data_IF_964896140652
#
_entry.id   IF_964896140652
#
_cell.length_a   1.000
_cell.length_b   1.000
_cell.length_c   1.000
_cell.angle_alpha   90.00
_cell.angle_beta   90.00
_cell.angle_gamma   90.00
#
_symmetry.space_group_name_H-M   'P 1'
#
loop_
_entity.id
_entity.type
_entity.pdbx_description
1 polymer ?
#
# COMPACT_ATOMS: atom_id res chain seq x y z
N UNK A 1 -2.63 51.79 -21.80
CA UNK A 1 -3.83 51.27 -22.47
C UNK A 1 -3.80 49.75 -22.31
N UNK A 2 -2.94 49.08 -22.29
CA UNK A 2 -2.66 47.25 -21.97
C UNK A 2 -3.12 47.07 -20.76
N UNK A 3 -2.50 47.63 -19.59
CA UNK A 3 -2.16 47.40 -18.13
C UNK A 3 -4.12 47.21 -17.49
N UNK A 4 -4.93 48.44 -17.99
CA UNK A 4 -6.06 48.33 -17.29
C UNK A 4 -7.49 47.12 -17.97
N UNK A 5 -6.61 46.98 -19.23
CA UNK A 5 -7.45 45.54 -19.39
C UNK A 5 -7.28 44.37 -18.74
N UNK A 6 -6.08 44.23 -18.47
CA UNK A 6 -5.72 43.23 -17.72
C UNK A 6 -6.57 42.89 -16.30
N UNK A 7 -6.26 44.31 -16.15
CA UNK A 7 -7.07 44.39 -14.28
C UNK A 7 -8.36 44.07 -14.29
N UNK A 8 -9.19 44.85 -15.55
CA UNK A 8 -10.43 44.71 -15.18
C UNK A 8 -10.76 42.90 -15.84
N UNK A 9 -10.57 41.86 -15.94
CA UNK A 9 -10.30 41.16 -16.26
C UNK A 9 -10.30 40.01 -15.22
N UNK A 10 -9.10 40.53 -14.05
CA UNK A 10 -8.60 40.17 -12.48
C UNK A 10 -9.53 40.62 -11.84
N UNK A 11 -10.48 41.61 -11.74
CA UNK A 11 -11.39 42.21 -11.15
C UNK A 11 -12.51 41.16 -11.27
N UNK A 12 -13.14 41.06 -12.73
CA UNK A 12 -14.09 40.18 -12.70
C UNK A 12 -13.84 38.91 -12.32
N UNK A 13 -12.47 38.33 -12.22
CA UNK A 13 -12.76 36.84 -12.10
C UNK A 13 -12.41 37.02 -10.35
N UNK A 14 -11.77 37.85 -9.67
CA UNK A 14 -11.92 38.39 -8.00
C UNK A 14 -12.91 38.20 -7.66
N UNK A 15 -13.73 38.93 -8.40
CA UNK A 15 -15.41 38.71 -8.14
C UNK A 15 -16.11 37.21 -7.78
N UNK A 16 -15.70 36.34 -9.06
CA UNK A 16 -16.28 35.21 -8.97
C UNK A 16 -15.47 34.01 -7.90
N UNK A 17 -14.53 34.61 -7.54
CA UNK A 17 -13.43 34.02 -6.50
C UNK A 17 -13.75 34.48 -4.85
N UNK A 18 -13.90 35.63 -4.70
CA UNK A 18 -13.76 36.44 -3.29
C UNK A 18 -14.51 35.48 -2.28
N UNK A 19 -14.97 34.15 -2.19
CA UNK A 19 -15.95 33.89 -1.13
C UNK A 19 -14.65 32.28 -0.89
N UNK A 20 -14.07 31.89 -1.69
CA UNK A 20 -13.20 30.74 -1.76
C UNK A 20 -11.87 31.01 -1.03
N UNK A 21 -11.41 30.64 0.59
CA UNK A 21 -10.09 30.89 1.25
C UNK A 21 -8.83 29.74 0.18
N UNK A 22 -9.10 29.21 -0.43
CA UNK A 22 -7.99 27.81 -1.04
C UNK A 22 -7.95 28.54 -2.49
N UNK A 23 -8.30 29.40 -3.00
CA UNK A 23 -8.36 30.17 -3.82
C UNK A 23 -7.43 31.53 -4.45
N UNK A 24 -6.88 32.29 -5.34
CA UNK A 24 -5.85 33.06 -5.89
C UNK A 24 -6.05 33.44 -7.02
N UNK A 25 -5.68 34.71 -7.37
CA UNK A 25 -5.40 34.89 -8.86
C UNK A 25 -4.37 35.51 -9.21
N UNK A 26 -3.52 35.19 -10.38
CA UNK A 26 -1.85 35.35 -11.03
C UNK A 26 -1.63 35.65 -12.02
N UNK A 27 -1.35 37.05 -12.57
CA UNK A 27 -1.23 37.38 -14.03
C UNK A 27 0.23 37.11 -14.44
N UNK A 28 1.15 36.91 -15.56
CA UNK A 28 2.31 36.98 -15.80
C UNK A 28 2.42 37.40 -17.22
N UNK A 29 3.30 38.21 -17.29
CA UNK A 29 3.67 38.72 -19.23
C UNK A 29 3.75 37.32 -20.10
N UNK A 30 3.88 37.33 -21.54
CA UNK A 30 4.54 37.09 -22.08
C UNK A 30 5.64 36.58 -22.87
N UNK A 31 6.88 37.24 -22.20
CA UNK A 31 7.96 37.67 -22.12
C UNK A 31 9.23 36.71 -22.16
N UNK A 32 10.46 36.75 -22.69
CA UNK A 32 11.52 35.38 -22.60
C UNK A 32 11.61 34.96 -20.89
N UNK A 33 11.50 36.06 -20.31
CA UNK A 33 11.41 35.64 -18.87
C UNK A 33 10.00 36.03 -17.98
N UNK A 34 9.24 35.23 -18.37
CA UNK A 34 8.04 36.06 -17.71
C UNK A 34 7.80 36.52 -16.37
N UNK A 35 7.09 37.57 -16.09
CA UNK A 35 7.05 38.39 -14.67
C UNK A 35 5.44 38.13 -14.40
N UNK A 36 5.46 38.56 -12.71
CA UNK A 36 4.06 38.14 -12.51
C UNK A 36 3.81 39.66 -12.77
N UNK A 37 2.61 40.30 -12.94
CA UNK A 37 2.25 41.44 -13.47
C UNK A 37 0.87 41.95 -12.61
N UNK A 38 0.25 41.02 -12.03
CA UNK A 38 -0.95 41.31 -10.92
C UNK A 38 -0.82 39.79 -10.22
N UNK A 39 -1.19 40.08 -9.18
CA UNK A 39 -1.96 39.37 -7.90
C UNK A 39 -3.13 39.46 -7.21
N UNK A 40 -4.01 38.40 -7.24
CA UNK A 40 -5.04 39.04 -6.08
C UNK A 40 -5.89 37.69 -5.24
N UNK A 41 -7.15 38.27 -4.54
CA UNK A 41 -7.26 36.67 -3.43
C UNK A 41 -6.14 36.46 -2.36
N UNK A 42 -6.67 34.95 -2.15
CA UNK A 42 -5.90 34.64 -1.20
C UNK A 42 -4.43 33.52 -1.11
N UNK A 43 -3.94 34.95 -1.81
CA UNK A 43 -2.22 34.91 -2.39
C UNK A 43 -1.71 34.24 -1.04
N UNK A 44 -1.60 34.88 0.17
CA UNK A 44 -1.14 34.12 1.24
C UNK A 44 -1.44 33.12 2.10
N UNK A 45 -2.94 32.41 2.02
CA UNK A 45 -3.29 31.05 1.97
C UNK A 45 -2.41 29.97 1.01
N UNK A 46 -2.50 30.50 -0.53
CA UNK A 46 -2.43 29.67 -1.32
C UNK A 46 -0.99 29.67 -1.60
N UNK A 47 -0.29 30.57 -2.01
CA UNK A 47 0.92 31.07 -2.25
C UNK A 47 1.80 31.26 -1.13
N UNK A 48 1.72 31.33 -0.06
CA UNK A 48 2.73 31.29 0.94
C UNK A 48 3.29 32.75 0.60
N UNK A 49 2.69 34.05 0.19
CA UNK A 49 3.50 35.54 -0.47
C UNK A 49 1.56 36.54 -0.46
N UNK A 50 2.31 37.53 -0.08
CA UNK A 50 1.14 38.41 0.00
C UNK A 50 1.40 39.38 -1.43
N UNK A 51 0.18 39.36 -2.24
CA UNK A 51 -0.10 39.91 -3.70
C UNK A 51 0.99 40.86 -3.95
N UNK A 52 0.96 42.01 -2.93
CA UNK A 52 2.04 43.15 -3.55
C UNK A 52 3.72 42.31 -3.39
N UNK A 53 3.80 41.31 -2.95
CA UNK A 53 5.19 40.93 -2.63
C UNK A 53 5.46 40.42 -4.07
N UNK A 54 4.18 39.34 -4.76
CA UNK A 54 4.45 38.99 -5.84
C UNK A 54 4.54 39.34 -7.08
N UNK A 55 4.23 40.75 -7.22
CA UNK A 55 4.13 41.70 -8.66
C UNK A 55 5.68 41.82 -8.56
N UNK A 56 6.00 41.70 -9.94
CA UNK A 56 7.60 41.89 -10.79
C UNK A 56 8.29 40.32 -10.00
N UNK A 57 8.17 39.74 -9.74
CA UNK A 57 9.02 38.92 -9.50
C UNK A 57 8.79 37.47 -10.66
N UNK A 58 9.84 36.87 -10.74
CA UNK A 58 9.62 35.53 -12.20
C UNK A 58 8.89 35.02 -11.94
N UNK A 59 7.34 34.57 -12.82
CA UNK A 59 6.57 33.93 -12.78
C UNK A 59 6.82 32.23 -12.69
N UNK A 60 8.31 32.24 -13.32
CA UNK A 60 8.77 30.66 -12.97
C UNK A 60 9.06 30.37 -11.53
N UNK A 61 8.97 31.25 -10.85
CA UNK A 61 9.22 30.72 -9.34
C UNK A 61 8.14 30.00 -8.78
N UNK A 62 6.88 30.30 -9.81
CA UNK A 62 5.41 29.56 -9.04
C UNK A 62 4.97 28.25 -9.73
N UNK A 63 6.46 27.35 -10.13
CA UNK A 63 6.33 26.20 -11.46
C UNK A 63 7.37 25.57 -11.14
N UNK A 64 7.27 24.53 -10.47
CA UNK A 64 8.35 23.34 -10.42
C UNK A 64 9.21 22.98 -11.39
N UNK A 65 8.94 23.58 -13.07
CA UNK A 65 8.90 23.42 -14.36
C UNK A 65 9.74 25.04 -14.51
N UNK A 66 9.85 25.60 -13.71
CA UNK A 66 10.43 27.14 -13.66
C UNK A 66 9.72 28.33 -14.84
N UNK A 67 10.88 28.88 -16.05
CA UNK A 67 10.62 29.95 -16.64
C UNK A 67 9.54 29.00 -17.71
N UNK A 68 9.77 27.91 -17.81
CA UNK A 68 9.97 27.06 -19.00
C UNK A 68 8.48 26.96 -18.71
N UNK A 69 7.84 26.45 -18.16
CA UNK A 69 6.44 26.20 -17.62
C UNK A 69 5.59 27.38 -17.44
N UNK A 70 6.13 28.49 -16.83
CA UNK A 70 5.42 29.97 -17.22
C UNK A 70 4.96 29.99 -18.92
N UNK A 71 5.94 30.02 -19.51
CA UNK A 71 5.70 30.16 -20.72
C UNK A 71 5.20 29.16 -21.34
N UNK A 72 4.88 27.54 -20.93
CA UNK A 72 4.58 26.55 -21.96
C UNK A 72 2.64 27.10 -21.74
N UNK A 73 2.59 27.39 -19.64
CA UNK A 73 0.97 28.20 -19.76
C UNK A 73 0.68 29.01 -20.65
N UNK A 74 1.48 30.29 -20.82
CA UNK A 74 1.21 31.28 -21.70
C UNK A 74 0.99 30.46 -23.25
N UNK A 75 1.21 29.96 -23.35
CA UNK A 75 1.34 29.54 -25.06
C UNK A 75 -0.29 29.26 -24.85
N UNK A 76 -0.56 27.59 -24.07
CA UNK A 76 -1.39 26.38 -24.18
C UNK A 76 -2.98 27.23 -24.12
N UNK A 77 -2.82 28.66 -23.30
CA UNK A 77 -4.12 29.33 -23.14
C UNK A 77 -4.49 30.70 -23.88
N UNK A 78 -3.40 30.84 -24.71
CA UNK A 78 -3.59 32.03 -25.54
C UNK A 78 -4.47 32.04 -26.90
N UNK A 79 -5.47 31.42 -26.97
CA UNK A 79 -6.51 31.52 -28.02
C UNK A 79 -7.87 30.49 -27.15
N UNK A 80 -7.67 29.76 -26.27
CA UNK A 80 -9.06 29.27 -25.15
C UNK A 80 -8.66 29.24 -23.99
N UNK A 81 -9.43 29.23 -23.30
CA UNK A 81 -9.78 28.85 -21.54
C UNK A 81 -9.11 27.60 -21.05
N UNK A 82 -7.94 27.23 -20.64
CA UNK A 82 -7.86 25.53 -20.68
C UNK A 82 -7.46 25.65 -19.16
N UNK A 83 -8.11 24.41 -18.87
CA UNK A 83 -7.53 23.87 -17.27
C UNK A 83 -6.60 22.57 -17.15
N UNK A 84 -5.65 22.99 -16.46
CA UNK A 84 -4.30 21.99 -15.95
C UNK A 84 -4.53 22.03 -14.58
N UNK A 85 -4.27 20.54 -14.28
CA UNK A 85 -3.70 20.09 -13.10
C UNK A 85 -1.88 19.94 -12.92
N UNK A 86 -1.24 21.15 -11.98
CA UNK A 86 -0.06 21.04 -12.31
C UNK A 86 0.58 21.44 -10.71
N UNK A 87 1.77 21.12 -10.31
CA UNK A 87 2.41 21.16 -9.04
C UNK A 87 3.00 22.69 -9.26
N UNK A 88 2.61 23.50 -8.26
CA UNK A 88 3.03 24.39 -8.33
C UNK A 88 3.97 24.57 -7.04
N UNK A 89 5.13 25.96 -6.99
CA UNK A 89 5.79 25.99 -5.58
C UNK A 89 5.35 26.82 -4.64
N UNK A 90 5.26 26.60 -3.94
CA UNK A 90 5.01 27.93 -1.86
C UNK A 90 5.85 27.68 -1.55
N UNK A 91 6.79 28.56 -0.45
CA UNK A 91 7.42 28.22 -0.21
C UNK A 91 9.16 27.80 0.15
N UNK A 92 9.01 26.81 -1.09
CA UNK A 92 10.15 26.29 -1.63
C UNK A 92 9.39 24.99 -1.85
N UNK A 93 8.77 24.84 -1.44
CA UNK A 93 8.16 23.03 -1.63
C UNK A 93 6.69 23.28 -3.04
N UNK A 94 6.67 21.94 -3.41
CA UNK A 94 5.42 21.42 -4.59
C UNK A 94 4.39 21.68 -4.07
N UNK A 95 3.11 21.77 -4.08
CA UNK A 95 1.87 21.63 -4.10
C UNK A 95 0.83 21.29 -5.01
N UNK A 96 -0.32 20.75 -5.22
CA UNK A 96 -0.71 20.50 -5.73
C UNK A 96 -1.61 21.38 -6.50
N UNK A 97 -1.90 22.02 -7.46
CA UNK A 97 -2.71 23.15 -7.95
C UNK A 97 -3.70 22.90 -8.98
N UNK A 98 -4.52 23.55 -8.99
CA UNK A 98 -5.55 23.24 -10.64
C UNK A 98 -5.24 24.93 -10.90
N UNK A 99 -5.57 24.82 -12.09
CA UNK A 99 -5.15 26.11 -12.88
C UNK A 99 -6.17 25.92 -13.55
N UNK A 100 -7.12 27.14 -13.72
CA UNK A 100 -8.09 27.74 -14.88
C UNK A 100 -7.47 29.21 -15.32
N UNK A 101 -6.93 28.64 -16.56
CA UNK A 101 -6.22 29.72 -17.26
C UNK A 101 -6.62 30.21 -18.37
N UNK A 102 -6.14 31.96 -18.53
CA UNK A 102 -7.20 32.58 -19.59
C UNK A 102 -5.98 33.38 -20.07
N UNK A 103 -5.74 32.84 -21.89
CA UNK A 103 -4.77 34.28 -22.42
C UNK A 103 -5.17 35.43 -22.64
N UNK A 104 -4.70 36.71 -21.97
CA UNK A 104 -4.88 37.83 -22.29
C UNK A 104 -3.63 38.67 -23.07
N UNK A 105 -4.26 39.57 -23.92
CA UNK A 105 -3.61 40.43 -25.38
C UNK A 105 -1.83 40.86 -24.30
N UNK A 106 -1.23 39.86 -24.33
CA UNK A 106 0.75 40.41 -24.27
C UNK A 106 1.08 39.14 -22.50
N UNK A 107 -0.70 38.24 -22.23
CA UNK A 107 0.43 37.65 -21.18
C UNK A 107 -1.17 36.52 -20.65
N UNK A 108 -1.07 35.92 -19.66
CA UNK A 108 -1.93 35.14 -19.06
C UNK A 108 -2.36 35.45 -17.86
N UNK A 109 -3.69 35.05 -17.69
CA UNK A 109 -4.62 35.14 -16.50
C UNK A 109 -4.42 33.77 -15.82
N UNK A 110 -4.36 33.30 -14.68
CA UNK A 110 -4.25 31.86 -13.83
C UNK A 110 -5.65 31.93 -12.44
N UNK A 111 -6.57 31.69 -12.41
CA UNK A 111 -7.00 31.21 -11.15
C UNK A 111 -6.24 29.89 -10.82
N UNK A 112 -5.68 29.56 -9.65
CA UNK A 112 -5.10 29.13 -9.01
C UNK A 112 -5.70 28.47 -7.73
N UNK A 113 -6.15 27.26 -7.66
CA UNK A 113 -7.08 26.72 -6.45
C UNK A 113 -6.18 25.71 -6.26
N UNK A 114 -5.94 25.63 -4.59
CA UNK A 114 -5.17 24.91 -3.81
C UNK A 114 -5.68 23.19 -3.51
N UNK A 115 -5.81 22.45 -4.50
CA UNK A 115 -6.26 20.76 -4.10
C UNK A 115 -5.68 20.13 -3.15
N UNK A 116 -4.89 20.61 -1.99
CA UNK A 116 -3.73 20.19 -0.95
C UNK A 116 -4.88 19.30 0.23
N UNK A 117 -5.74 20.42 0.58
CA UNK A 117 -6.54 19.96 1.56
C UNK A 117 -7.46 19.34 1.07
N UNK A 118 -7.85 18.85 0.13
CA UNK A 118 -8.92 18.24 -0.97
C UNK A 118 -8.03 16.83 -1.29
N UNK A 119 -7.52 16.86 -1.81
CA UNK A 119 -6.18 15.59 -1.58
C UNK A 119 -5.97 14.74 -0.32
N UNK A 120 -6.04 15.56 0.84
CA UNK A 120 -5.31 14.80 1.66
C UNK A 120 -6.70 14.53 2.88
N UNK A 121 -7.94 15.18 2.51
CA UNK A 121 -8.82 14.91 2.92
C UNK A 121 -9.28 13.41 2.21
N UNK A 122 -9.35 13.53 0.61
CA UNK A 122 -9.64 12.04 -0.11
C UNK A 122 -9.34 10.90 0.58
N UNK A 123 -7.62 11.26 0.53
CA UNK A 123 -6.34 10.03 0.97
C UNK A 123 -6.75 9.85 2.60
N UNK A 124 -7.40 10.40 3.71
CA UNK A 124 -7.74 10.43 5.17
C UNK A 124 -9.19 9.60 4.87
N UNK A 125 -9.49 9.78 3.67
CA UNK A 125 -11.31 9.23 3.51
C UNK A 125 -11.03 7.57 3.13
N UNK A 126 -10.11 7.44 2.40
CA UNK A 126 -9.60 6.28 2.05
C UNK A 126 -9.13 5.22 2.64
N UNK A 127 -8.04 6.07 3.39
CA UNK A 127 -7.46 5.56 4.49
C UNK A 127 -8.47 5.20 5.70
N UNK A 128 -9.53 6.07 6.21
CA UNK A 128 -10.73 5.09 7.19
C UNK A 128 -11.30 4.18 6.50
N UNK A 129 -11.86 4.37 5.21
CA UNK A 129 -12.89 3.31 4.45
C UNK A 129 -11.92 2.17 4.48
N UNK A 130 -10.88 2.01 4.65
CA UNK A 130 -9.92 0.75 4.45
C UNK A 130 -9.91 0.02 6.37
N UNK A 131 -10.14 1.10 7.24
CA UNK A 131 -9.24 1.11 8.54
C UNK A 131 -10.94 0.24 8.69
N UNK A 132 -11.82 1.13 8.45
CA UNK A 132 -13.60 0.21 9.12
C UNK A 132 -13.79 -0.94 8.20
N UNK A 133 -13.14 -1.20 7.08
CA UNK A 133 -13.46 -2.53 6.13
C UNK A 133 -12.20 -3.43 6.85
N UNK A 134 -11.01 -2.72 7.79
CA UNK A 134 -10.46 -3.87 8.11
C UNK A 134 -11.02 -4.60 9.24
N UNK A 135 -11.68 -3.31 10.39
CA UNK A 135 -12.36 -3.13 11.48
C UNK A 135 -13.32 -4.74 11.55
N UNK A 136 -14.08 -4.41 10.80
CA UNK A 136 -15.37 -5.17 10.49
C UNK A 136 -14.79 -6.78 9.84
N UNK A 137 -14.24 -6.65 8.86
CA UNK A 137 -13.47 -8.15 8.45
C UNK A 137 -12.82 -9.05 10.06
N UNK A 138 -12.03 -8.55 10.76
CA UNK A 138 -11.62 -9.24 11.73
C UNK A 138 -12.19 -9.08 13.16
N UNK A 139 -13.24 -8.54 13.12
CA UNK A 139 -14.45 -8.44 14.08
C UNK A 139 -15.23 -9.96 13.56
N UNK A 140 -15.75 -9.87 12.22
CA UNK A 140 -16.38 -10.53 11.64
C UNK A 140 -15.64 -12.09 11.92
N UNK A 141 -14.32 -12.22 11.23
CA UNK A 141 -13.47 -13.88 11.55
C UNK A 141 -13.01 -14.17 12.74
N UNK A 142 -12.65 -13.15 13.70
CA UNK A 142 -12.37 -13.80 14.79
C UNK A 142 -14.04 -14.13 15.33
N UNK A 143 -15.05 -13.45 15.56
CA UNK A 143 -16.23 -14.20 16.19
C UNK A 143 -16.77 -15.54 15.32
N UNK A 144 -15.84 -16.02 14.40
CA UNK A 144 -16.19 -17.22 13.84
C UNK A 144 -15.62 -18.25 14.31
N UNK A 145 -14.32 -18.53 14.70
CA UNK A 145 -13.51 -19.23 15.44
C UNK A 145 -13.88 -19.13 17.04
N UNK A 146 -14.16 -18.22 17.93
CA UNK A 146 -14.47 -18.40 18.74
C UNK A 146 -16.21 -18.48 19.53
N UNK A 147 -16.84 -18.31 18.28
CA UNK A 147 -18.49 -19.22 18.24
C UNK A 147 -17.79 -20.94 18.10
N UNK A 148 -17.40 -21.16 17.54
CA UNK A 148 -17.00 -22.65 17.40
C UNK A 148 -16.24 -23.36 18.62
N UNK A 149 -15.67 -22.40 19.30
CA UNK A 149 -14.50 -22.73 20.83
C UNK A 149 -15.48 -22.80 21.70
N UNK A 150 -16.50 -21.99 21.72
CA UNK A 150 -17.64 -21.78 22.67
C UNK A 150 -18.41 -22.54 22.81
N UNK A 151 -18.65 -23.20 21.70
CA UNK A 151 -19.89 -24.34 20.93
C UNK A 151 -19.28 -25.51 21.62
N UNK A 152 -17.93 -25.95 21.37
CA UNK A 152 -17.30 -27.27 21.68
C UNK A 152 -17.03 -27.21 23.33
N UNK A 153 -16.43 -26.31 23.89
CA UNK A 153 -16.68 -25.99 25.60
C UNK A 153 -18.38 -26.56 26.32
N UNK A 154 -18.83 -25.53 25.59
CA UNK A 154 -20.58 -25.95 26.15
C UNK A 154 -20.80 -27.04 25.59
N UNK A 155 -20.55 -27.75 24.97
CA UNK A 155 -20.61 -29.24 24.41
C UNK A 155 -20.07 -30.20 25.52
N UNK A 156 -18.91 -29.80 26.04
CA UNK A 156 -18.09 -30.74 26.99
C UNK A 156 -18.60 -30.42 28.24
N UNK A 157 -18.98 -29.28 28.77
CA UNK A 157 -19.58 -29.06 30.02
C UNK A 157 -21.13 -29.03 30.09
N UNK A 158 -21.82 -29.75 28.88
CA UNK A 158 -22.78 -30.54 29.13
C UNK A 158 -22.90 -31.81 29.48
N UNK A 159 -21.54 -32.35 28.99
CA UNK A 159 -21.25 -33.90 29.21
C UNK A 159 -20.64 -34.11 30.30
N UNK A 160 -20.92 -34.23 31.39
CA UNK A 160 -20.08 -34.12 32.68
C UNK A 160 -19.13 -35.26 33.29
N UNK A 161 -18.64 -36.07 32.58
CA UNK A 161 -18.21 -37.40 32.47
C UNK A 161 -17.36 -37.29 31.02
N UNK A 162 -16.02 -37.16 31.11
CA UNK A 162 -15.09 -36.94 29.91
C UNK A 162 -15.03 -38.12 29.15
N UNK A 163 -15.73 -38.57 28.11
CA UNK A 163 -15.47 -39.76 27.27
C UNK A 163 -14.54 -39.91 25.87
N UNK A 164 -14.32 -41.01 25.36
CA UNK A 164 -13.62 -41.15 24.44
C UNK A 164 -13.75 -40.04 23.09
N UNK A 165 -14.84 -39.68 22.79
CA UNK A 165 -15.04 -38.23 21.97
C UNK A 165 -14.81 -37.29 22.22
N UNK A 166 -14.31 -36.52 23.46
CA UNK A 166 -13.88 -35.26 23.91
C UNK A 166 -12.47 -34.78 23.51
N UNK A 167 -11.91 -35.99 22.85
CA UNK A 167 -10.19 -35.10 22.12
C UNK A 167 -10.93 -34.66 21.16
N UNK A 168 -11.63 -35.22 20.11
CA UNK A 168 -12.19 -34.84 19.03
C UNK A 168 -12.72 -33.31 19.25
N UNK A 169 -13.18 -33.18 19.96
CA UNK A 169 -14.02 -31.51 20.66
C UNK A 169 -12.99 -30.32 21.17
N UNK A 170 -12.26 -30.56 21.66
CA UNK A 170 -10.82 -30.27 22.54
C UNK A 170 -9.79 -30.09 21.23
N UNK A 171 -9.19 -30.92 20.15
CA UNK A 171 -8.89 -30.78 19.06
C UNK A 171 -9.59 -29.38 18.14
N UNK A 172 -10.78 -29.42 18.23
CA UNK A 172 -11.47 -28.33 17.16
C UNK A 172 -11.66 -26.96 17.98
N UNK A 173 -11.32 -26.98 19.21
CA UNK A 173 -11.28 -25.45 20.21
C UNK A 173 -10.08 -25.27 19.85
N UNK A 174 -8.76 -26.30 19.89
CA UNK A 174 -7.65 -25.73 19.62
C UNK A 174 -7.16 -25.61 18.66
N UNK A 175 -7.76 -25.50 17.43
CA UNK A 175 -7.69 -25.58 16.11
C UNK A 175 -7.84 -24.45 15.87
N UNK A 176 -9.19 -23.95 16.18
CA UNK A 176 -9.88 -22.34 16.19
C UNK A 176 -9.43 -21.35 17.24
N UNK A 177 -8.82 -21.56 18.17
CA UNK A 177 -8.07 -20.42 18.97
C UNK A 177 -6.63 -20.42 18.15
N UNK A 178 -5.92 -21.27 17.53
CA UNK A 178 -5.04 -21.42 16.67
C UNK A 178 -5.18 -20.32 15.69
N UNK A 179 -6.47 -20.96 14.87
CA UNK A 179 -6.44 -19.67 14.46
C UNK A 179 -6.99 -18.27 14.41
N UNK A 180 -7.18 -18.32 15.44
CA UNK A 180 -7.87 -16.39 15.88
C UNK A 180 -5.87 -16.10 16.29
N UNK A 181 -5.52 -16.82 16.84
CA UNK A 181 -3.90 -16.73 17.17
C UNK A 181 -3.20 -15.92 15.73
N UNK A 182 -3.25 -16.54 14.48
CA UNK A 182 -2.69 -16.22 13.62
C UNK A 182 -3.63 -15.34 12.76
N UNK A 183 -4.65 -14.99 13.18
CA UNK A 183 -5.54 -13.76 11.96
C UNK A 183 -5.02 -12.49 12.97
N UNK A 184 -4.29 -12.51 14.49
CA UNK A 184 -4.47 -11.65 15.39
C UNK A 184 -2.98 -11.24 14.90
N UNK A 185 -2.33 -11.78 14.63
CA UNK A 185 -0.60 -11.54 14.16
C UNK A 185 -0.60 -10.90 13.27
N UNK A 186 -1.13 -11.88 12.22
CA UNK A 186 -1.30 -10.59 10.89
C UNK A 186 -2.55 -9.34 10.67
N UNK A 187 -3.41 -9.59 11.47
CA UNK A 187 -4.01 -8.04 12.23
C UNK A 187 -2.69 -6.89 12.48
N UNK A 188 -1.81 -7.35 13.49
CA UNK A 188 -1.12 -6.54 14.27
C UNK A 188 -0.01 -6.36 13.27
N UNK A 189 0.72 -7.08 12.49
CA UNK A 189 1.48 -7.37 11.82
C UNK A 189 1.40 -6.13 10.29
N UNK A 190 -0.12 -5.64 10.23
CA UNK A 190 -0.78 -5.28 8.79
C UNK A 190 -0.29 -3.99 9.95
N UNK A 191 -1.13 -3.59 10.87
CA UNK A 191 -1.05 -2.14 11.57
C UNK A 191 -0.06 -1.93 11.84
N UNK A 192 0.86 -2.64 12.02
CA UNK A 192 2.33 -2.24 12.52
C UNK A 192 2.73 -0.92 11.77
N UNK A 193 3.69 0.37 12.12
CA UNK A 193 4.49 0.94 10.79
C UNK A 193 5.77 -0.07 10.53
N UNK A 194 5.67 0.61 8.88
CA UNK A 194 7.06 0.46 8.51
C UNK A 194 7.84 0.31 8.89
N UNK A 195 8.89 -0.40 10.09
CA UNK A 195 9.85 -0.08 10.14
C UNK A 195 10.82 -1.70 10.15
N UNK A 196 12.09 -1.18 9.81
CA UNK A 196 13.01 -2.60 9.63
C UNK A 196 14.39 -2.14 10.00
N UNK A 197 14.54 -3.21 10.74
CA UNK A 197 15.98 -3.22 10.86
C UNK A 197 17.09 -4.42 9.95
N UNK A 198 17.47 -3.55 8.85
CA UNK A 198 17.89 -4.53 8.03
C UNK A 198 19.79 -4.16 8.71
N UNK A 199 19.97 -5.58 8.78
CA UNK A 199 21.42 -6.04 8.96
C UNK A 199 22.13 -6.78 7.91
N UNK A 200 23.33 -7.07 7.75
CA UNK A 200 23.85 -7.99 6.63
C UNK A 200 23.78 -9.55 7.26
N UNK A 201 23.33 -10.14 7.06
CA UNK A 201 22.70 -11.54 8.07
C UNK A 201 22.88 -12.70 6.33
N UNK A 202 23.07 -13.82 6.69
CA UNK A 202 22.86 -15.50 6.36
C UNK A 202 21.40 -15.36 6.45
N UNK A 203 20.21 -15.19 5.31
CA UNK A 203 19.03 -15.79 5.25
C UNK A 203 18.44 -16.92 5.93
N UNK A 204 18.94 -17.77 5.71
CA UNK A 204 19.31 -19.35 5.97
C UNK A 204 18.57 -19.82 7.12
N UNK A 205 19.17 -19.37 8.71
CA UNK A 205 18.88 -19.38 9.67
C UNK A 205 17.39 -18.95 10.07
N UNK A 206 17.17 -18.33 9.73
CA UNK A 206 15.82 -17.53 9.94
C UNK A 206 14.65 -18.01 9.15
N UNK A 207 15.22 -18.35 7.78
CA UNK A 207 13.83 -19.21 7.00
C UNK A 207 14.19 -20.69 7.63
N UNK A 208 15.02 -21.22 8.12
CA UNK A 208 14.67 -23.04 8.68
C UNK A 208 14.57 -22.91 9.94
N UNK A 209 14.78 -21.99 10.80
CA UNK A 209 13.85 -21.35 11.79
C UNK A 209 11.85 -21.13 11.93
N UNK A 210 11.93 -20.61 10.91
CA UNK A 210 10.56 -20.42 10.78
C UNK A 210 10.27 -21.31 10.28
N UNK A 211 10.51 -22.72 9.47
CA UNK A 211 9.91 -23.98 8.67
C UNK A 211 9.88 -24.67 9.78
N UNK A 212 10.68 -25.24 10.68
CA UNK A 212 10.96 -25.90 11.86
C UNK A 212 10.15 -25.70 13.27
N UNK A 213 9.73 -24.53 13.26
CA UNK A 213 8.59 -23.98 14.32
C UNK A 213 7.11 -24.37 13.30
N UNK A 214 6.89 -24.00 12.12
CA UNK A 214 5.56 -24.78 11.26
C UNK A 214 5.39 -26.16 11.39
N UNK A 215 6.50 -27.10 10.51
CA UNK A 215 6.57 -28.20 10.85
C UNK A 215 6.07 -28.99 12.09
N UNK A 216 7.08 -28.56 12.88
CA UNK A 216 6.17 -29.16 14.44
C UNK A 216 4.99 -28.84 14.59
N UNK A 217 4.07 -28.12 14.49
CA UNK A 217 2.46 -27.24 14.28
C UNK A 217 1.92 -28.88 13.39
N UNK A 218 2.48 -28.93 12.45
CA UNK A 218 1.82 -29.54 10.84
C UNK A 218 2.15 -31.03 11.27
N UNK A 219 3.18 -31.77 11.48
CA UNK A 219 3.37 -32.63 11.30
C UNK A 219 2.26 -33.94 11.91
N UNK A 220 1.85 -33.61 12.95
CA UNK A 220 0.88 -34.82 13.47
C UNK A 220 -0.52 -34.69 12.57
N UNK A 221 -0.82 -33.61 11.51
CA UNK A 221 -2.03 -33.33 10.70
C UNK A 221 -1.19 -34.47 9.23
N UNK A 222 -0.12 -35.02 9.00
CA UNK A 222 -0.15 -35.28 7.80
C UNK A 222 0.59 -34.25 6.52
N UNK A 223 1.07 -32.97 7.07
CA UNK A 223 1.60 -32.48 6.26
C UNK A 223 3.37 -32.38 6.77
N UNK A 224 4.05 -32.31 5.65
CA UNK A 224 5.86 -32.56 5.82
C UNK A 224 6.31 -31.30 4.91
N UNK A 225 7.62 -31.11 5.20
CA UNK A 225 8.34 -29.68 4.89
C UNK A 225 9.78 -30.75 4.31
N UNK A 226 9.66 -30.39 2.81
CA UNK A 226 10.57 -30.50 2.07
C UNK A 226 11.62 -29.32 1.76
N UNK A 227 12.68 -29.11 2.35
CA UNK A 227 13.86 -28.24 2.32
C UNK A 227 14.93 -28.02 1.23
N UNK A 228 14.93 -27.06 0.01
CA UNK A 228 16.20 -27.00 -0.95
C UNK A 228 16.94 -25.89 -0.43
N UNK A 229 17.72 -25.94 -0.54
CA UNK A 229 19.34 -24.69 -0.41
C UNK A 229 20.34 -24.86 -0.43
N UNK A 230 20.88 -23.76 -1.23
CA UNK A 230 22.76 -23.93 -0.90
C UNK A 230 23.35 -24.14 0.34
N UNK A 231 24.42 -24.73 -0.10
CA UNK A 231 25.50 -24.78 1.18
C UNK A 231 25.89 -24.08 1.78
N UNK A 232 25.52 -23.16 0.83
CA UNK A 232 26.13 -21.50 1.28
C UNK A 232 25.49 -20.25 0.47
N UNK A 233 25.06 -19.00 0.84
CA UNK A 233 24.80 -17.60 0.45
C UNK A 233 25.25 -16.74 1.12
N UNK A 234 25.03 -15.80 0.57
CA UNK A 234 25.78 -14.34 0.53
C UNK A 234 24.89 -13.61 1.22
N UNK A 235 25.74 -13.19 2.40
CA UNK A 235 25.22 -12.13 3.30
C UNK A 235 24.03 -10.96 2.28
N UNK A 236 22.93 -10.87 2.84
CA UNK A 236 22.25 -9.79 2.25
C UNK A 236 21.65 -9.03 3.43
N UNK A 237 21.72 -7.39 3.06
CA UNK A 237 20.71 -6.93 4.22
C UNK A 237 19.39 -7.04 4.31
N UNK A 238 19.03 -7.71 5.31
CA UNK A 238 18.06 -8.47 5.86
C UNK A 238 17.13 -7.79 7.08
N UNK A 239 16.26 -8.15 7.62
CA UNK A 239 15.43 -7.90 8.59
C UNK A 239 15.00 -9.44 9.10
N UNK A 240 16.33 -10.34 9.86
CA UNK A 240 15.48 -11.60 10.69
C UNK A 240 14.15 -12.03 11.10
N UNK A 241 13.94 -11.22 11.52
CA UNK A 241 12.64 -10.62 12.64
C UNK A 241 11.18 -10.88 11.04
N UNK A 242 11.62 -10.14 10.17
CA UNK A 242 10.66 -9.61 9.23
C UNK A 242 10.55 -10.84 8.31
N UNK A 243 11.89 -11.61 7.99
CA UNK A 243 11.91 -12.52 6.94
C UNK A 243 11.20 -13.77 7.65
N UNK A 244 11.56 -14.61 9.29
CA UNK A 244 10.74 -15.40 9.89
C UNK A 244 9.38 -14.98 9.38
N UNK A 245 8.56 -13.90 10.04
CA UNK A 245 7.58 -13.66 9.77
C UNK A 245 6.69 -13.69 8.25
N UNK A 246 7.44 -13.21 7.14
CA UNK A 246 6.98 -13.99 5.79
C UNK A 246 7.08 -15.50 5.77
N UNK A 247 8.17 -16.64 5.60
CA UNK A 247 8.06 -17.33 5.79
C UNK A 247 7.24 -18.42 6.58
N UNK A 248 6.83 -17.57 7.98
CA UNK A 248 5.75 -18.45 8.90
C UNK A 248 4.22 -18.50 7.80
N UNK A 249 3.90 -17.01 7.64
CA UNK A 249 2.73 -16.63 6.74
C UNK A 249 2.93 -17.71 5.59
N UNK A 250 3.87 -17.89 4.66
CA UNK A 250 3.68 -18.93 3.43
C UNK A 250 3.88 -20.11 3.20
N UNK A 251 4.33 -21.10 4.91
CA UNK A 251 4.60 -21.92 5.00
C UNK A 251 3.13 -22.59 5.79
N UNK A 252 2.79 -21.61 6.33
CA UNK A 252 1.15 -22.27 7.24
C UNK A 252 0.31 -22.25 6.08
N UNK A 253 0.11 -20.89 4.89
CA UNK A 253 -0.51 -20.84 3.71
C UNK A 253 -0.93 -22.17 3.08
N UNK A 254 0.59 -22.69 2.75
CA UNK A 254 0.90 -23.90 1.95
C UNK A 254 0.62 -25.20 2.80
N UNK A 255 0.89 -25.32 3.64
CA UNK A 255 0.46 -26.77 5.12
C UNK A 255 -1.19 -26.66 4.68
N UNK A 256 -1.56 -25.75 5.28
CA UNK A 256 -3.45 -25.43 5.21
C UNK A 256 -3.63 -26.22 4.08
N UNK A 257 -3.19 -25.55 2.70
CA UNK A 257 -3.66 -25.95 1.50
C UNK A 257 -3.90 -27.94 1.47
N UNK A 258 -2.03 -27.96 1.93
CA UNK A 258 -2.05 -29.05 1.58
C UNK A 258 -3.15 -30.23 2.81
N UNK A 259 -3.17 -29.97 3.85
CA UNK A 259 -4.17 -30.75 4.67
C UNK A 259 -5.70 -30.79 3.88
N UNK A 260 -5.74 -29.97 3.47
CA UNK A 260 -7.39 -29.65 2.81
C UNK A 260 -7.07 -30.77 1.48
N UNK A 261 -6.25 -31.24 0.33
CA UNK A 261 -5.83 -32.09 -0.25
C UNK A 261 -5.51 -33.37 -0.13
N UNK A 262 -5.43 -33.79 1.50
CA UNK A 262 -5.23 -34.53 2.05
C UNK A 262 -4.36 -35.07 2.37
N UNK A 263 -3.76 -34.40 2.54
CA UNK A 263 -1.87 -34.08 3.31
C UNK A 263 -0.48 -34.51 2.35
N UNK A 264 0.38 -34.50 2.29
CA UNK A 264 1.69 -34.04 1.53
C UNK A 264 2.88 -33.83 1.90
N UNK A 265 3.30 -33.23 1.13
CA UNK A 265 4.61 -32.30 1.42
C UNK A 265 5.02 -31.30 1.09
N UNK A 266 4.62 -30.05 1.84
CA UNK A 266 5.30 -28.51 1.21
C UNK A 266 7.00 -28.57 1.17
N UNK A 267 6.78 -28.04 -0.39
CA UNK A 267 8.13 -27.74 -1.05
C UNK A 267 8.79 -25.85 -0.35
N UNK A 268 9.91 -26.11 0.63
CA UNK A 268 10.55 -24.73 0.49
C UNK A 268 11.71 -25.02 -0.22
N UNK A 269 12.55 -23.71 -1.02
CA UNK A 269 13.55 -23.73 -1.20
C UNK A 269 13.79 -21.88 -1.81
N UNK A 270 14.79 -22.11 -1.64
CA UNK A 270 16.15 -21.04 -1.20
C UNK A 270 16.96 -20.71 -2.63
N UNK A 271 17.16 -19.94 -3.40
CA UNK A 271 17.89 -19.45 -4.25
C UNK A 271 18.96 -18.25 -4.19
N UNK A 272 20.12 -18.18 -4.38
CA UNK A 272 21.09 -17.30 -4.71
C UNK A 272 20.48 -16.43 -5.84
N UNK A 273 20.30 -15.38 -5.92
CA UNK A 273 20.12 -14.56 -7.20
C UNK A 273 21.71 -13.65 -7.31
N UNK A 274 21.90 -13.09 -8.55
CA UNK A 274 23.04 -11.77 -8.72
C UNK A 274 22.69 -10.58 -7.80
N UNK A 275 21.44 -10.54 -7.59
CA UNK A 275 21.11 -9.13 -6.93
C UNK A 275 20.28 -9.33 -5.34
N UNK A 276 20.59 -10.18 -5.27
CA UNK A 276 19.87 -10.96 -3.57
C UNK A 276 19.43 -11.98 -3.62
N UNK A 277 18.15 -12.61 -3.27
CA UNK A 277 18.32 -14.13 -2.90
C UNK A 277 16.61 -14.14 -2.93
N UNK A 278 16.22 -15.24 -3.46
CA UNK A 278 14.72 -15.87 -3.51
C UNK A 278 14.30 -16.68 -2.67
N UNK A 279 12.72 -16.58 -1.82
CA UNK A 279 12.33 -17.69 -1.47
C UNK A 279 11.37 -18.45 -2.08
N UNK A 280 11.38 -19.83 -2.15
CA UNK A 280 9.50 -20.29 -2.64
C UNK A 280 8.97 -21.18 -2.14
N UNK A 281 8.04 -20.79 -1.71
CA UNK A 281 7.27 -22.09 -1.28
C UNK A 281 5.90 -22.34 -2.18
N UNK A 282 6.73 -24.09 -2.18
CA UNK A 282 5.20 -24.35 -2.98
C UNK A 282 4.08 -25.67 -2.38
N UNK A 283 2.86 -25.45 -2.60
CA UNK A 283 2.12 -26.86 -2.49
C UNK A 283 1.76 -27.70 -3.19
N UNK A 284 0.65 -28.84 -2.99
CA UNK A 284 0.06 -29.67 -3.62
C UNK A 284 -1.47 -29.32 -3.72
N UNK A 285 -1.81 -27.86 -2.96
CA UNK A 285 -3.28 -27.86 -2.89
C UNK A 285 -4.11 -27.92 -4.31
N UNK A 286 -5.30 -27.15 -4.18
CA UNK A 286 -5.74 -26.34 -5.20
C UNK A 286 -5.70 -25.44 -5.81
N UNK A 287 -4.97 -25.21 -7.00
CA UNK A 287 -5.11 -24.40 -8.04
C UNK A 287 -5.27 -22.82 -7.87
N UNK A 288 -4.81 -21.99 -7.62
CA UNK A 288 -5.66 -20.98 -7.77
C UNK A 288 -6.09 -20.40 -9.04
N UNK A 289 -7.43 -19.86 -9.04
CA UNK A 289 -7.78 -18.92 -10.57
C UNK A 289 -6.96 -18.24 -10.87
N UNK A 290 -6.45 -17.34 -12.22
CA UNK A 290 -5.96 -16.62 -12.56
C UNK A 290 -6.53 -15.31 -12.31
N UNK A 291 -7.59 -15.05 -11.98
CA UNK A 291 -7.85 -13.65 -11.33
C UNK A 291 -8.05 -13.70 -9.78
N UNK A 292 -7.68 -14.76 -9.14
CA UNK A 292 -7.31 -14.61 -8.06
C UNK A 292 -6.37 -15.19 -7.10
N UNK A 293 -4.88 -14.85 -8.16
CA UNK A 293 -3.65 -15.08 -8.23
C UNK A 293 -3.39 -13.46 -8.82
N UNK A 294 -4.01 -12.63 -9.47
CA UNK A 294 -3.40 -11.20 -9.60
C UNK A 294 -4.51 -10.57 -8.37
N UNK A 295 -4.87 -10.60 -7.95
CA UNK A 295 -5.41 -10.10 -6.68
C UNK A 295 -4.78 -10.83 -5.20
N UNK A 296 -3.83 -11.73 -5.28
CA UNK A 296 -3.54 -12.38 -3.83
C UNK A 296 -2.92 -11.56 -3.12
N UNK A 297 -2.34 -10.56 -3.56
CA UNK A 297 -1.44 -10.02 -2.51
C UNK A 297 -2.41 -8.28 -2.21
N UNK A 298 -3.85 -8.28 -2.52
CA UNK A 298 -4.30 -6.95 -2.48
C UNK A 298 -5.05 -7.59 -1.27
N UNK A 299 -4.57 -6.98 -0.30
CA UNK A 299 -5.50 -6.86 1.28
C UNK A 299 -7.20 -7.20 1.09
N UNK A 300 -7.46 -8.05 2.45
CA UNK A 300 -9.17 -8.83 1.73
C UNK A 300 -9.26 -9.72 1.02
N UNK A 301 -8.37 -10.17 -0.02
CA UNK A 301 -8.63 -11.12 -1.05
C UNK A 301 -8.14 -12.20 -0.40
N UNK A 302 -9.29 -13.24 0.25
CA UNK A 302 -9.15 -14.60 0.64
C UNK A 302 -8.54 -15.35 -0.70
N UNK A 303 -7.48 -15.78 -0.24
CA UNK A 303 -7.54 -17.31 -1.26
C UNK A 303 -8.28 -18.49 -1.24
N UNK A 304 -8.81 -18.96 -0.44
CA UNK A 304 -9.98 -19.40 0.26
C UNK A 304 -11.22 -19.22 0.78
N UNK A 305 -12.15 -20.37 1.02
CA UNK A 305 -13.51 -19.92 1.46
C UNK A 305 -12.99 -19.89 3.23
N UNK A 306 -11.99 -20.34 4.01
CA UNK A 306 -11.44 -19.85 5.33
C UNK A 306 -10.33 -18.42 5.13
N UNK A 307 -9.76 -17.96 5.02
CA UNK A 307 -8.66 -17.27 5.60
C UNK A 307 -8.79 -15.56 5.58
N UNK A 308 -8.29 -15.12 6.23
CA UNK A 308 -8.18 -13.45 6.47
C UNK A 308 -8.05 -12.41 4.84
N UNK A 309 -6.96 -13.09 4.13
CA UNK A 309 -6.95 -11.93 2.99
C UNK A 309 -5.97 -11.33 3.08
N UNK A 310 -5.25 -11.38 4.21
CA UNK A 310 -4.19 -10.17 4.90
C UNK A 310 -2.87 -10.83 5.15
N UNK A 311 -2.81 -12.15 5.13
CA UNK A 311 -1.21 -12.30 4.98
C UNK A 311 -0.56 -12.76 4.11
N UNK A 312 -1.07 -12.76 2.64
CA UNK A 312 0.14 -12.54 1.20
C UNK A 312 0.23 -10.89 1.34
N UNK A 313 -0.67 -9.94 1.92
CA UNK A 313 -0.45 -8.58 1.61
C UNK A 313 0.41 -8.44 2.33
N UNK A 314 0.61 -8.77 3.84
CA UNK A 314 1.69 -8.95 4.66
C UNK A 314 3.05 -9.31 4.00
N UNK A 315 3.18 -10.52 3.62
CA UNK A 315 4.30 -10.83 2.75
C UNK A 315 4.83 -10.11 1.73
N UNK A 316 3.87 -9.64 0.91
CA UNK A 316 4.42 -8.61 -0.11
C UNK A 316 4.82 -6.85 0.09
N UNK A 317 4.09 -6.61 1.36
CA UNK A 317 5.07 -5.69 2.47
C UNK A 317 6.37 -5.40 2.72
N UNK A 318 6.28 -6.92 3.23
CA UNK A 318 7.83 -7.55 3.40
C UNK A 318 8.69 -7.05 2.48
N UNK A 319 8.64 -7.73 1.38
CA UNK A 319 9.19 -8.12 0.01
C UNK A 319 9.65 -6.87 -0.32
N UNK A 320 8.40 -5.59 -0.10
CA UNK A 320 8.70 -4.48 -0.70
C UNK A 320 9.69 -3.83 0.16
N UNK A 321 9.30 -3.82 1.39
CA UNK A 321 10.62 -2.98 2.75
C UNK A 321 11.57 -3.43 2.31
N UNK A 322 11.84 -4.66 1.78
CA UNK A 322 13.33 -5.42 1.46
C UNK A 322 13.43 -5.27 -0.25
N UNK A 323 12.74 -3.89 -0.41
CA UNK A 323 13.35 -3.99 -2.22
C UNK A 323 13.23 -5.10 -2.80
N UNK A 324 12.33 -6.43 -2.66
CA UNK A 324 12.24 -7.11 -3.53
C UNK A 324 10.81 -7.28 -4.20
N UNK A 325 10.34 -8.34 -4.53
CA UNK A 325 8.76 -8.81 -5.12
C UNK A 325 8.31 -9.56 -4.72
N UNK A 326 6.59 -10.33 -4.82
CA UNK A 326 6.14 -11.43 -4.82
C UNK A 326 5.52 -11.68 -5.82
N UNK A 327 5.61 -13.11 -5.79
CA UNK A 327 4.71 -13.67 -7.49
C UNK A 327 4.20 -15.40 -7.13
N UNK A 328 2.94 -15.52 -7.70
CA UNK A 328 2.12 -16.56 -7.10
C UNK A 328 1.99 -16.92 -7.92
N UNK A 329 2.38 -18.45 -8.40
CA UNK A 329 2.48 -18.98 -10.01
C UNK A 329 1.46 -20.49 -9.72
N UNK A 330 1.51 -20.86 -10.79
CA UNK A 330 0.42 -22.55 -10.78
C UNK A 330 1.72 -23.32 -10.68
N UNK A 331 1.89 -24.42 -10.07
CA UNK A 331 3.02 -25.17 -9.37
C UNK A 331 2.57 -26.27 -10.62
N UNK A 332 3.79 -26.76 -11.47
CA UNK A 332 3.49 -27.84 -12.47
C UNK A 332 3.02 -29.33 -11.89
N UNK A 333 1.98 -29.88 -12.20
CA UNK A 333 1.37 -30.63 -11.69
C UNK A 333 0.11 -30.65 -10.56
N UNK A 334 -0.43 -29.53 -10.65
CA UNK A 334 -1.28 -28.82 -9.46
C UNK A 334 -0.91 -28.27 -8.34
N UNK A 335 -1.75 -27.34 -7.81
CA UNK A 335 -1.12 -26.55 -6.63
C UNK A 335 -0.54 -25.47 -6.78
N UNK A 336 0.19 -24.48 -5.92
CA UNK A 336 0.43 -22.95 -6.04
C UNK A 336 2.24 -23.17 -5.98
N UNK A 337 2.88 -22.41 -6.57
CA UNK A 337 4.53 -21.74 -5.87
C UNK A 337 3.77 -20.08 -5.30
N UNK A 338 4.72 -19.55 -4.33
CA UNK A 338 4.84 -18.29 -4.29
C UNK A 338 6.05 -18.18 -3.31
N UNK A 339 6.77 -17.32 -4.47
CA UNK A 339 8.13 -16.79 -4.92
C UNK A 339 8.47 -15.32 -4.31
N UNK A 340 8.85 -14.91 -3.25
CA UNK A 340 9.51 -13.88 -2.70
C UNK A 340 11.34 -13.47 -3.03
N UNK A 341 11.20 -12.77 -3.43
CA UNK A 341 12.63 -11.60 -3.87
C UNK A 341 13.30 -11.10 -2.60
N UNK A 342 14.18 -10.76 -2.12
CA UNK A 342 15.06 -10.11 -1.61
C UNK A 342 16.44 -9.14 -1.90
N UNK A 343 16.14 -8.07 -2.07
CA UNK A 343 17.54 -7.35 -2.64
C UNK A 343 18.96 -7.48 -1.82
N UNK A 344 19.93 -7.34 -2.63
CA UNK A 344 21.08 -7.58 -1.57
C UNK A 344 21.16 -6.37 -1.03
#
# INVERSE_FOLDING_TARGET
>A
MRVRKIEQICEELARTVGAATDSCIVAWDESSSPRIVFATGHTQEVLFAKAGELVGRPAGALFSGGERAARDLAAICSNVPAAEQRPMIRGGQPFAAQLLLRGVNGGAVALVRDLTAGHQQADAALRAEDLARFASLVAHEIRNPLSAVKIALQTLERHGTLAQNDLRRTSIALREVLNIELLLNEVLEFARPPSLSLVPADPRPAVEEAVAGVEAEWSARGVTFTRKRPERMSPAALDPVRVRTAVKILCRQAAVATEDAGGGAVEVAMRQLPEGWELSVADPGQTLSPELREKAFVPFTPQRARGSGLGLAVVARIAREHRGEVRLEERPGGGNVISMTFSA
#
